data_IF_798979845528
#
_entry.id   IF_798979845528
#
_cell.length_a   1.000
_cell.length_b   1.000
_cell.length_c   1.000
_cell.angle_alpha   90.00
_cell.angle_beta   90.00
_cell.angle_gamma   90.00
#
_symmetry.space_group_name_H-M   'P 1'
#
loop_
_entity.id
_entity.type
_entity.pdbx_description
1 polymer ?
#
# COMPACT_ATOMS: atom_id res chain seq x y z
N UNK A 1 -0.08 -14.00 15.64
CA UNK A 1 -1.03 -13.48 14.05
C UNK A 1 -0.48 -14.20 12.89
N UNK A 2 -1.10 -14.78 12.40
CA UNK A 2 -0.82 -15.18 10.84
C UNK A 2 -1.49 -14.30 9.70
N UNK A 3 -0.14 -13.84 8.88
CA UNK A 3 -0.38 -12.95 8.51
C UNK A 3 0.01 -13.38 6.66
N UNK A 4 -0.62 -13.82 5.64
CA UNK A 4 -0.20 -14.36 4.64
C UNK A 4 0.08 -13.43 3.19
N UNK A 5 -0.17 -11.94 3.74
CA UNK A 5 0.53 -11.22 2.58
C UNK A 5 0.47 -9.53 3.05
N UNK A 6 1.39 -8.72 2.62
CA UNK A 6 1.15 -7.82 2.97
C UNK A 6 1.17 -6.56 1.87
N UNK A 7 -0.04 -5.66 1.40
CA UNK A 7 -0.03 -4.78 0.45
C UNK A 7 0.57 -3.16 1.01
N UNK A 8 1.26 -2.93 0.12
CA UNK A 8 2.14 -1.35 0.38
C UNK A 8 1.73 -0.27 -0.53
N UNK A 9 1.37 0.61 -0.45
CA UNK A 9 1.11 2.08 -1.27
C UNK A 9 2.43 2.24 -1.90
N UNK A 10 2.64 2.82 -2.60
CA UNK A 10 3.54 3.80 -3.36
C UNK A 10 3.92 4.93 -2.79
N UNK A 11 3.48 6.24 -3.07
CA UNK A 11 3.69 7.54 -3.07
C UNK A 11 3.21 7.43 -1.82
N UNK A 12 4.11 8.31 -1.03
CA UNK A 12 4.35 8.67 0.43
C UNK A 12 4.43 7.20 1.46
N UNK A 13 5.03 6.62 1.15
CA UNK A 13 5.22 4.76 1.85
C UNK A 13 5.99 4.18 1.21
N UNK A 14 6.67 3.90 -0.03
CA UNK A 14 7.87 3.07 -0.08
C UNK A 14 8.58 4.46 -0.42
N UNK A 15 8.06 5.61 -1.16
CA UNK A 15 9.34 7.02 -1.36
C UNK A 15 8.64 7.93 -1.40
N UNK A 16 9.29 9.17 -1.95
CA UNK A 16 8.62 10.41 -2.39
C UNK A 16 7.66 11.13 -0.99
N UNK A 17 7.19 12.19 -1.61
CA UNK A 17 5.99 12.74 -1.09
C UNK A 17 4.50 12.84 -0.25
N UNK A 18 4.13 11.54 -1.68
CA UNK A 18 2.51 11.32 -1.71
C UNK A 18 2.45 11.79 -2.75
N UNK A 19 2.45 12.99 -3.31
CA UNK A 19 2.21 13.21 -4.71
C UNK A 19 3.03 12.26 -5.97
N UNK A 20 2.67 12.37 -7.06
CA UNK A 20 3.03 11.36 -8.03
C UNK A 20 4.60 11.87 -8.65
N UNK A 21 5.47 10.95 -9.02
CA UNK A 21 6.61 11.05 -9.72
C UNK A 21 6.57 10.01 -10.25
N UNK A 22 7.59 10.45 -11.39
CA UNK A 22 8.03 9.57 -12.78
C UNK A 22 8.17 8.54 -11.98
N UNK A 23 8.48 7.06 -12.28
CA UNK A 23 9.52 5.91 -12.07
C UNK A 23 10.67 6.11 -12.58
N UNK A 24 10.81 6.59 -13.43
CA UNK A 24 12.49 7.21 -13.88
C UNK A 24 12.79 8.06 -12.85
N UNK A 25 11.96 9.12 -12.01
CA UNK A 25 12.60 9.64 -11.26
C UNK A 25 12.73 9.38 -9.28
N UNK A 26 11.25 8.07 -9.40
CA UNK A 26 11.44 7.68 -8.12
C UNK A 26 11.97 7.09 -7.15
N UNK A 27 12.45 7.40 -6.15
CA UNK A 27 13.21 6.85 -5.07
C UNK A 27 12.87 6.19 -4.04
N UNK A 28 13.10 5.08 -3.62
CA UNK A 28 12.59 4.69 -2.51
C UNK A 28 13.47 5.63 -1.57
N UNK A 29 12.88 4.97 -0.16
CA UNK A 29 13.38 5.71 1.05
C UNK A 29 14.44 4.71 1.43
N UNK A 30 15.63 5.18 2.43
CA UNK A 30 16.55 3.99 2.09
C UNK A 30 16.20 2.73 3.08
N UNK A 31 15.25 2.34 3.73
CA UNK A 31 15.00 1.18 4.20
C UNK A 31 14.02 0.36 3.46
N UNK A 32 13.63 0.76 2.45
CA UNK A 32 12.11 0.55 2.24
C UNK A 32 12.58 -0.75 1.46
N UNK A 33 13.86 -1.14 0.90
CA UNK A 33 14.20 -2.60 0.22
C UNK A 33 14.42 -3.12 1.42
N UNK A 34 14.81 -3.00 2.72
CA UNK A 34 15.13 -3.92 3.73
C UNK A 34 13.95 -4.37 4.32
N UNK A 35 12.52 -3.45 4.16
CA UNK A 35 11.63 -3.93 4.69
C UNK A 35 10.78 -4.57 4.36
N UNK A 36 11.01 -4.53 2.91
CA UNK A 36 10.45 -5.88 1.76
C UNK A 36 11.51 -7.39 1.87
N UNK A 37 12.52 -7.12 2.19
CA UNK A 37 13.80 -8.27 2.29
C UNK A 37 13.08 -9.10 3.93
N UNK A 38 12.43 -8.39 4.69
CA UNK A 38 12.41 -9.18 6.32
C UNK A 38 11.02 -9.92 6.10
N UNK A 39 10.10 -9.04 5.11
CA UNK A 39 8.73 -9.50 4.70
C UNK A 39 9.34 -11.24 4.32
N UNK A 40 9.83 -11.16 3.11
CA UNK A 40 10.40 -12.16 2.62
C UNK A 40 10.91 -13.37 3.17
N UNK A 41 12.30 -12.77 4.03
CA UNK A 41 12.42 -13.75 4.99
C UNK A 41 11.59 -14.33 5.95
N UNK A 42 10.52 -13.72 6.53
CA UNK A 42 9.38 -14.64 7.20
C UNK A 42 8.63 -15.33 6.22
N UNK A 43 8.70 -15.68 4.88
CA UNK A 43 7.57 -16.12 4.06
C UNK A 43 6.21 -15.33 4.05
N UNK A 44 6.17 -14.05 4.17
CA UNK A 44 5.09 -13.29 3.88
C UNK A 44 5.00 -12.44 2.66
N UNK A 45 4.14 -12.79 1.54
CA UNK A 45 3.69 -12.32 -0.21
C UNK A 45 3.66 -10.75 0.59
N UNK A 46 4.53 -9.95 -0.17
CA UNK A 46 4.43 -8.70 -0.16
C UNK A 46 3.88 -7.89 -1.92
N UNK A 47 2.90 -7.41 -2.02
CA UNK A 47 2.14 -6.61 -2.79
C UNK A 47 2.18 -5.01 -2.89
N UNK A 48 2.95 -4.58 -4.27
CA UNK A 48 2.30 -3.06 -4.17
C UNK A 48 0.86 -2.93 -4.33
N UNK A 49 0.40 -1.68 -4.01
CA UNK A 49 -1.11 -1.52 -4.45
C UNK A 49 -1.29 0.14 -4.51
N UNK A 50 -1.61 0.68 -5.28
CA UNK A 50 -1.36 2.09 -5.90
C UNK A 50 -2.28 2.34 -6.96
N UNK A 51 -2.45 3.66 -6.66
CA UNK A 51 -3.82 4.42 -7.67
C UNK A 51 -2.40 5.08 -8.50
N UNK A 52 -3.17 5.16 -10.06
CA UNK A 52 -1.69 5.87 -10.85
C UNK A 52 -2.43 6.87 -11.84
N UNK A 53 -3.23 7.48 -11.81
CA UNK A 53 -4.20 8.03 -12.64
C UNK A 53 -3.72 8.50 -13.60
N UNK A 54 -1.94 8.74 -14.02
CA UNK A 54 -1.33 9.88 -14.31
C UNK A 54 -0.95 8.21 -16.08
N UNK A 55 -1.49 7.12 -15.53
CA UNK A 55 -1.50 6.54 -16.86
C UNK A 55 -2.89 6.67 -17.52
N UNK A 56 -3.55 7.16 -17.51
CA UNK A 56 -4.52 6.70 -18.10
C UNK A 56 -4.73 8.51 -19.10
N UNK A 57 -3.06 9.31 -18.66
CA UNK A 57 -2.72 10.41 -19.05
C UNK A 57 -1.88 10.29 -20.05
N UNK A 58 -1.44 9.42 -20.06
CA UNK A 58 -0.44 8.87 -20.95
C UNK A 58 0.95 9.16 -20.61
N UNK A 59 0.94 9.87 -19.09
CA UNK A 59 2.01 10.15 -18.43
C UNK A 59 2.86 9.03 -17.92
N UNK A 60 2.59 7.71 -17.75
CA UNK A 60 3.40 6.69 -17.56
C UNK A 60 2.98 5.62 -18.05
N UNK A 61 3.48 4.26 -18.15
CA UNK A 61 2.74 2.99 -18.42
C UNK A 61 2.85 2.29 -17.07
N UNK A 62 1.80 1.00 -17.26
CA UNK A 62 1.76 0.41 -15.97
C UNK A 62 3.16 -0.71 -16.32
N UNK A 63 3.88 -0.86 -17.26
CA UNK A 63 5.17 -1.95 -17.77
C UNK A 63 6.02 -0.73 -16.57
N UNK A 64 6.74 0.57 -16.72
CA UNK A 64 6.99 1.70 -16.01
C UNK A 64 7.11 1.06 -14.16
N UNK A 65 5.47 0.97 -13.64
CA UNK A 65 5.66 0.93 -12.51
C UNK A 65 5.91 -0.41 -12.04
N UNK A 66 5.55 -1.37 -12.82
CA UNK A 66 5.43 -3.19 -12.53
C UNK A 66 7.30 -3.45 -12.44
N UNK A 67 7.71 -2.93 -13.93
CA UNK A 67 9.73 -2.61 -13.26
C UNK A 67 9.95 -2.09 -12.51
N UNK A 68 9.55 -1.20 -11.64
CA UNK A 68 9.98 -0.46 -10.56
C UNK A 68 9.79 -1.03 -9.24
N UNK A 69 8.84 -1.76 -9.53
CA UNK A 69 8.03 -2.64 -8.09
C UNK A 69 8.55 -3.73 -8.20
N UNK A 70 9.30 -4.87 -9.18
CA UNK A 70 9.87 -5.37 -9.97
C UNK A 70 11.12 -5.35 -9.12
N UNK A 71 11.94 -4.35 -9.15
CA UNK A 71 13.28 -4.15 -9.40
C UNK A 71 13.50 -3.77 -7.26
N UNK A 72 12.29 -3.70 -6.58
CA UNK A 72 12.23 -3.64 -5.68
C UNK A 72 12.05 -4.60 -4.54
N UNK A 73 11.65 -5.73 -5.74
CA UNK A 73 11.84 -7.18 -4.83
C UNK A 73 10.16 -7.62 -4.05
N UNK A 74 9.12 -6.66 -4.96
CA UNK A 74 7.58 -7.14 -4.79
C UNK A 74 7.25 -8.49 -5.58
N UNK A 75 6.34 -9.20 -5.03
CA UNK A 75 5.85 -10.27 -5.78
C UNK A 75 5.32 -9.83 -6.62
N UNK A 76 4.47 -8.90 -6.47
CA UNK A 76 3.43 -8.80 -7.93
C UNK A 76 3.01 -7.08 -7.19
N UNK A 77 1.91 -6.65 -8.08
CA UNK A 77 1.70 -4.96 -8.23
C UNK A 77 0.23 -5.46 -8.80
N UNK A 78 -0.87 -5.00 -7.58
CA UNK A 78 -2.06 -4.30 -8.33
C UNK A 78 -1.96 -2.44 -8.71
N UNK A 79 -2.48 -1.96 -9.71
CA UNK A 79 -2.50 -0.81 -10.13
C UNK A 79 -3.41 -0.30 -10.89
N UNK A 80 -4.18 0.46 -10.38
CA UNK A 80 -5.09 1.21 -10.69
C UNK A 80 -4.67 2.59 -12.11
N UNK A 81 -4.98 2.41 -13.31
CA UNK A 81 -4.40 3.27 -13.99
C UNK A 81 -5.68 4.25 -14.35
N UNK A 82 -6.66 4.32 -13.86
CA UNK A 82 -7.84 5.10 -14.14
C UNK A 82 -7.50 6.50 -13.58
N UNK A 83 -8.57 7.87 -14.11
CA UNK A 83 -8.43 8.80 -13.51
C UNK A 83 -9.48 8.16 -12.30
N UNK A 84 -10.12 9.29 -11.66
CA UNK A 84 -11.41 9.17 -10.63
C UNK A 84 -12.76 9.35 -11.25
N UNK A 85 -12.48 10.04 -12.86
CA UNK A 85 -14.22 10.00 -13.34
C UNK A 85 -14.23 8.90 -14.08
N UNK A 86 -13.23 7.81 -14.06
CA UNK A 86 -13.67 6.68 -14.58
C UNK A 86 -14.47 5.76 -13.74
N UNK A 87 -15.34 4.97 -14.61
CA UNK A 87 -16.23 3.84 -13.59
C UNK A 87 -15.86 2.54 -13.52
N UNK A 88 -14.15 2.59 -12.26
CA UNK A 88 -13.59 1.31 -11.97
C UNK A 88 -14.11 0.52 -10.49
N UNK A 89 -13.19 -0.21 -10.47
CA UNK A 89 -13.87 -1.02 -9.52
C UNK A 89 -12.51 -0.96 -8.03
N UNK A 90 -11.48 -0.84 -9.10
CA UNK A 90 -9.77 -0.86 -8.82
C UNK A 90 -9.18 0.94 -7.91
N UNK A 91 -10.46 1.94 -7.92
CA UNK A 91 -9.41 2.56 -7.48
C UNK A 91 -10.00 2.94 -5.68
N UNK A 92 -9.03 3.25 -5.13
CA UNK A 92 -9.04 3.09 -3.58
C UNK A 92 -9.36 4.46 -3.46
N UNK A 93 -10.55 4.72 -2.29
CA UNK A 93 -10.85 3.05 -1.40
C UNK A 93 -11.36 1.81 -1.83
N UNK A 94 -12.19 2.11 -3.25
CA UNK A 94 -12.55 0.70 -3.48
C UNK A 94 -11.72 -0.32 -3.32
N UNK A 95 -12.36 -1.61 -3.24
CA UNK A 95 -11.55 -3.11 -3.17
C UNK A 95 -11.42 -3.45 -4.15
N UNK A 96 -11.37 -3.13 -5.44
CA UNK A 96 -11.14 -3.75 -6.47
C UNK A 96 -9.29 -4.68 -6.14
N UNK A 97 -8.49 -3.80 -6.31
CA UNK A 97 -7.33 -4.54 -6.06
C UNK A 97 -6.80 -5.50 -5.33
N UNK A 98 -7.62 -5.31 -4.28
CA UNK A 98 -7.04 -6.32 -2.95
C UNK A 98 -7.93 -7.91 -3.35
N UNK A 99 -8.99 -7.09 -3.94
CA UNK A 99 -10.29 -8.77 -4.19
C UNK A 99 -9.43 -9.50 -5.68
N UNK A 100 -8.98 -8.39 -6.33
CA UNK A 100 -8.24 -9.26 -7.56
C UNK A 100 -6.99 -9.99 -7.07
N UNK A 101 -6.57 -9.73 -6.14
CA UNK A 101 -4.99 -10.18 -5.09
C UNK A 101 -5.74 -11.20 -4.54
N UNK A 102 -6.80 -11.23 -3.54
CA UNK A 102 -7.05 -12.33 -3.21
C UNK A 102 -7.54 -13.15 -4.27
N UNK A 103 -8.06 -13.31 -5.00
CA UNK A 103 -8.57 -14.28 -6.35
C UNK A 103 -7.16 -14.84 -6.91
N UNK A 104 -6.63 -14.05 -7.45
CA UNK A 104 -4.62 -14.46 -7.85
C UNK A 104 -4.38 -15.19 -7.31
N UNK A 105 -4.27 -15.20 -5.67
CA UNK A 105 -3.14 -15.60 -4.68
C UNK A 105 -3.93 -16.82 -3.61
N UNK A 106 -5.23 -17.03 -3.68
CA UNK A 106 -5.92 -17.79 -2.56
C UNK A 106 -5.94 -16.83 -1.47
N UNK A 107 -6.03 -16.06 -1.28
CA UNK A 107 -5.89 -14.82 0.23
C UNK A 107 -7.21 -15.00 0.50
N UNK A 108 -6.42 -15.56 2.28
CA UNK A 108 -7.61 -14.80 2.95
C UNK A 108 -7.93 -13.38 3.22
N UNK A 109 -8.25 -12.06 3.13
CA UNK A 109 -8.35 -11.06 2.96
C UNK A 109 -7.73 -10.53 4.53
N UNK A 110 -8.78 -11.42 5.59
CA UNK A 110 -8.61 -11.23 6.94
C UNK A 110 -7.31 -11.18 7.53
N UNK A 111 -6.34 -11.98 6.66
CA UNK A 111 -5.29 -12.40 7.16
C UNK A 111 -4.12 -11.50 6.54
N UNK A 112 -4.49 -10.27 6.32
CA UNK A 112 -3.38 -9.59 5.20
C UNK A 112 -3.56 -8.39 6.05
N UNK A 113 -2.09 -7.55 6.05
CA UNK A 113 -2.11 -5.59 6.17
C UNK A 113 -2.08 -5.03 4.92
N UNK A 114 -2.36 -3.97 4.82
CA UNK A 114 -2.27 -2.83 4.28
C UNK A 114 -1.68 -1.38 4.92
N UNK A 115 -0.44 -1.28 4.47
CA UNK A 115 0.34 0.15 4.85
C UNK A 115 0.42 1.12 3.55
N UNK A 116 -0.33 1.83 4.18
CA UNK A 116 -0.26 3.49 3.52
C UNK A 116 -0.38 5.20 4.49
N UNK A 117 0.30 5.75 3.63
CA UNK A 117 -0.26 7.16 4.47
C UNK A 117 -1.34 8.18 4.09
N UNK A 118 -2.46 7.44 3.78
CA UNK A 118 -3.63 7.73 3.27
C UNK A 118 -4.90 7.48 3.90
N UNK A 119 -5.51 8.13 4.79
CA UNK A 119 -6.24 7.39 5.67
C UNK A 119 -7.77 7.11 4.69
N UNK A 120 -8.07 8.20 3.68
CA UNK A 120 -9.10 7.96 3.01
C UNK A 120 -9.11 7.31 1.77
N UNK A 121 -7.89 6.51 1.69
CA UNK A 121 -7.85 5.39 0.34
C UNK A 121 -7.30 4.11 0.93
N UNK A 122 -6.25 4.06 1.45
CA UNK A 122 -5.49 3.40 1.94
C UNK A 122 -6.33 2.44 2.63
N UNK A 123 -6.77 3.18 4.50
CA UNK A 123 -7.04 2.46 5.40
C UNK A 123 -8.87 2.43 5.30
N UNK A 124 -9.37 3.15 4.22
CA UNK A 124 -11.07 3.04 4.22
C UNK A 124 -10.46 1.08 2.76
N UNK A 125 -9.72 1.27 1.90
CA UNK A 125 -9.84 -0.30 1.30
C UNK A 125 -9.49 -1.21 1.89
N UNK A 126 -8.48 -1.08 3.09
CA UNK A 126 -8.00 -2.26 3.76
C UNK A 126 -9.52 -2.54 4.61
N UNK A 127 -10.18 -1.41 5.02
CA UNK A 127 -11.44 -1.87 6.15
C UNK A 127 -11.93 -2.77 5.69
N UNK A 128 -12.62 -2.21 4.40
CA UNK A 128 -13.48 -2.47 3.51
C UNK A 128 -13.41 -4.06 2.73
N UNK A 129 -11.89 -4.79 3.47
CA UNK A 129 -12.15 -6.48 3.22
C UNK A 129 -11.53 -6.98 4.65
N UNK A 130 -11.86 -6.64 5.42
CA UNK A 130 -11.61 -6.91 6.59
C UNK A 130 -10.03 -6.86 7.14
N UNK A 131 -8.82 -6.77 6.07
CA UNK A 131 -7.36 -6.41 6.26
C UNK A 131 -7.09 -5.59 7.89
N UNK A 132 -5.92 -5.98 8.07
CA UNK A 132 -5.83 -4.89 9.15
C UNK A 132 -4.59 -3.80 8.66
N UNK A 133 -5.18 -2.41 9.18
CA UNK A 133 -4.61 -1.03 8.80
C UNK A 133 -3.36 -0.65 9.37
N UNK A 134 -2.10 -0.28 8.68
CA UNK A 134 -1.04 0.40 9.66
C UNK A 134 -0.98 1.54 8.73
N UNK A 135 -0.91 2.63 9.14
CA UNK A 135 -0.81 4.12 8.81
C UNK A 135 0.47 4.55 9.24
N UNK A 136 0.84 4.47 8.19
CA UNK A 136 2.63 5.10 8.30
C UNK A 136 2.84 7.07 7.81
N UNK A 137 3.55 7.55 9.02
CA UNK A 137 3.62 9.40 9.49
C UNK A 137 4.54 9.78 8.06
N UNK A 138 4.93 8.85 7.13
CA UNK A 138 5.81 9.55 6.10
C UNK A 138 4.48 10.21 4.68
N UNK A 139 4.62 10.63 4.46
CA UNK A 139 3.71 11.44 3.02
C UNK A 139 3.10 12.25 3.79
N UNK A 140 1.88 11.55 3.22
CA UNK A 140 0.48 12.32 4.15
C UNK A 140 -0.02 11.88 5.09
N UNK A 141 0.84 11.24 5.97
CA UNK A 141 0.20 10.29 7.29
C UNK A 141 -0.07 11.38 8.05
N UNK A 142 0.79 12.05 8.49
CA UNK A 142 0.35 13.17 9.82
C UNK A 142 -0.86 13.93 9.12
N UNK A 143 -1.29 14.61 8.05
CA UNK A 143 -2.42 15.17 7.25
C UNK A 143 -3.54 14.16 7.36
N UNK A 144 -3.64 13.07 7.29
CA UNK A 144 -4.74 11.60 7.21
C UNK A 144 -4.94 11.90 9.04
N UNK A 145 -4.13 12.02 10.00
CA UNK A 145 -4.35 12.35 11.32
C UNK A 145 -4.63 13.24 11.96
N UNK A 146 -4.57 14.31 11.09
CA UNK A 146 -4.90 15.68 11.81
C UNK A 146 -6.10 16.10 10.34
N UNK A 147 -5.16 17.30 9.64
CA UNK A 147 -6.40 17.91 8.91
C UNK A 147 -7.42 17.39 7.95
N UNK A 148 -6.98 15.91 7.38
CA UNK A 148 -7.85 15.10 6.62
C UNK A 148 -8.35 14.27 7.62
N UNK A 149 -8.73 14.15 8.67
CA UNK A 149 -8.76 13.46 9.76
C UNK A 149 -10.21 12.72 9.67
N UNK A 150 -11.35 13.46 8.97
CA UNK A 150 -13.09 13.23 8.72
C UNK A 150 -13.06 12.62 7.55
N UNK A 151 -12.25 12.29 6.63
CA UNK A 151 -12.63 11.80 5.61
C UNK A 151 -12.33 9.98 5.88
N UNK A 152 -11.87 9.98 6.88
CA UNK A 152 -11.76 8.44 7.36
C UNK A 152 -12.47 8.08 8.85
N UNK A 153 -13.12 9.08 9.58
CA UNK A 153 -13.38 9.34 10.68
C UNK A 153 -13.64 8.07 11.80
N UNK A 154 -14.50 7.06 10.81
CA UNK A 154 -15.62 6.32 11.39
C UNK A 154 -14.32 4.85 11.79
N UNK A 155 -13.09 4.88 11.42
CA UNK A 155 -12.05 3.49 11.38
C UNK A 155 -10.93 4.45 12.28
N UNK A 156 -10.58 3.27 13.05
CA UNK A 156 -9.16 3.52 13.54
C UNK A 156 -8.29 2.76 12.92
N UNK A 157 -7.00 3.41 12.92
CA UNK A 157 -5.81 2.03 12.29
C UNK A 157 -5.28 1.29 13.45
N UNK A 158 -4.89 0.37 13.01
CA UNK A 158 -4.75 -0.81 13.89
C UNK A 158 -3.27 -0.70 14.94
N UNK A 159 -2.51 -0.05 13.87
CA UNK A 159 -0.94 0.42 14.47
C UNK A 159 -0.61 1.81 13.79
N UNK A 160 -0.22 2.88 13.88
CA UNK A 160 0.71 3.58 13.44
C UNK A 160 2.48 3.83 13.52
N UNK A 161 2.62 3.35 12.33
CA UNK A 161 3.95 3.53 12.56
C UNK A 161 4.96 4.95 11.63
N UNK A 162 5.88 5.05 12.55
CA UNK A 162 6.86 6.05 11.56
C UNK A 162 6.98 6.37 10.40
N UNK A 163 7.22 5.10 9.93
CA UNK A 163 7.68 4.33 8.08
C UNK A 163 7.42 3.11 8.28
N UNK A 164 7.66 2.71 6.43
CA UNK A 164 7.61 1.75 6.31
C UNK A 164 8.15 0.04 7.26
N UNK A 165 9.54 0.55 7.04
CA UNK A 165 10.39 -0.31 8.11
C UNK A 165 9.63 -0.92 9.92
N UNK A 166 9.41 0.47 9.98
CA UNK A 166 8.46 0.25 11.40
C UNK A 166 7.41 -0.37 11.51
N UNK A 167 6.91 -0.38 10.30
CA UNK A 167 5.24 -0.95 10.53
C UNK A 167 5.49 -2.80 9.76
N UNK A 168 6.62 -2.95 9.79
CA UNK A 168 7.15 -4.61 9.24
C UNK A 168 7.72 -5.07 10.37
N UNK A 169 8.21 -4.15 10.77
CA UNK A 169 8.86 -4.52 12.82
C UNK A 169 7.96 -5.03 13.14
N UNK A 170 6.63 -3.78 13.34
CA UNK A 170 5.59 -4.06 14.29
C UNK A 170 4.82 -5.66 13.86
N UNK A 171 5.15 -6.10 12.19
CA UNK A 171 4.22 -6.72 12.01
C UNK A 171 4.71 -8.50 12.36
N UNK A 172 6.11 -8.08 12.38
CA UNK A 172 7.21 -9.26 12.29
C UNK A 172 6.63 -9.56 13.66
N UNK A 173 6.52 -8.46 15.18
CA UNK A 173 6.46 -9.09 16.47
C UNK A 173 5.39 -9.46 16.72
N UNK A 174 4.18 -9.30 15.97
CA UNK A 174 2.96 -9.91 16.50
C UNK A 174 2.93 -10.87 15.76
N UNK A 175 3.21 -11.72 14.43
CA UNK A 175 3.49 -12.80 14.12
C UNK A 175 4.34 -13.91 14.92
N UNK A 176 5.31 -13.65 15.54
CA UNK A 176 6.47 -14.44 16.31
C UNK A 176 5.45 -14.11 17.79
N UNK A 177 4.86 -13.36 18.37
CA UNK A 177 4.05 -13.59 19.88
C UNK A 177 2.80 -14.52 19.46
#
# INVERSE_FOLDING_TARGET
>A
MNIEAVFVDRDGTIGGTGHFIHPNEFAPYSFSRDAIQILKDHNIRTFACTNQHRISRGEATLDDFNKEFQSYGFDDAFICPHSSDDACNCHKPKPGMLLEASKKYNLDLTKTVFIGDVGSTDMLAAHAVGAKKILVLTGWGYGSLKQYRESWAEIEPDYVAENFLEAVKWIISKCEG
#
